data_IF_090998311947
#
_entry.id   IF_090998311947
#
_cell.length_a   1.000
_cell.length_b   1.000
_cell.length_c   1.000
_cell.angle_alpha   90.00
_cell.angle_beta   90.00
_cell.angle_gamma   90.00
#
_symmetry.space_group_name_H-M   'P 1'
#
loop_
_entity.id
_entity.type
_entity.pdbx_description
1 polymer ?
#
# COMPACT_ATOMS: atom_id res chain seq x y z
N UNK A 1 18.29 8.20 -6.76
CA UNK A 1 19.32 7.52 -6.90
C UNK A 1 19.34 6.71 -5.58
N UNK A 2 19.00 5.64 -5.01
CA UNK A 2 19.66 4.90 -3.73
C UNK A 2 21.30 3.82 -4.20
N UNK A 3 22.04 4.86 -4.16
CA UNK A 3 23.18 4.08 -4.32
C UNK A 3 23.49 3.67 -2.81
N UNK A 4 23.49 2.42 -2.88
CA UNK A 4 23.98 1.90 -1.45
C UNK A 4 25.32 2.19 -1.73
N UNK A 5 25.89 3.21 -0.71
CA UNK A 5 27.11 3.82 -0.22
C UNK A 5 27.91 3.33 -0.67
N UNK A 6 28.87 2.93 -1.66
CA UNK A 6 30.29 2.24 -1.99
C UNK A 6 31.16 2.16 -0.86
N UNK A 7 30.66 1.55 0.21
CA UNK A 7 31.24 0.41 1.28
C UNK A 7 32.21 -0.50 0.18
N UNK A 8 32.85 -0.15 -0.55
CA UNK A 8 34.01 -0.51 -2.04
C UNK A 8 34.76 -1.90 -1.17
N UNK A 9 34.44 -2.44 -0.35
CA UNK A 9 35.00 -3.62 0.00
C UNK A 9 34.22 -4.56 0.81
N UNK A 10 32.86 -4.83 1.35
CA UNK A 10 32.63 -5.79 1.79
C UNK A 10 31.66 -6.21 1.28
N UNK A 11 30.47 -5.93 0.38
CA UNK A 11 29.21 -6.74 -0.51
C UNK A 11 29.90 -6.76 -1.41
N UNK A 12 29.47 -8.46 -1.82
CA UNK A 12 29.67 -9.32 -2.66
C UNK A 12 28.02 -9.09 -3.71
N UNK A 13 27.82 -8.76 -5.01
CA UNK A 13 26.19 -8.22 -5.47
C UNK A 13 26.35 -9.47 -6.53
N UNK A 14 26.00 -10.24 -6.78
CA UNK A 14 25.89 -11.74 -7.83
C UNK A 14 24.41 -11.21 -8.55
N UNK A 15 24.43 -10.33 -9.09
CA UNK A 15 23.48 -9.99 -10.32
C UNK A 15 23.17 -11.07 -10.90
N UNK A 16 22.05 -11.30 -11.91
CA UNK A 16 21.69 -11.98 -12.71
C UNK A 16 21.67 -13.81 -11.96
N UNK A 17 21.64 -13.53 -10.99
CA UNK A 17 21.83 -15.04 -10.39
C UNK A 17 20.11 -15.28 -9.18
N UNK A 18 19.55 -16.66 -9.31
CA UNK A 18 18.64 -17.24 -8.40
C UNK A 18 19.09 -17.81 -7.48
N UNK A 19 18.82 -17.77 -6.84
CA UNK A 19 19.01 -19.02 -5.19
C UNK A 19 17.47 -20.03 -5.79
N UNK A 20 17.71 -21.26 -5.77
CA UNK A 20 17.15 -22.35 -6.36
C UNK A 20 16.38 -23.02 -5.10
N UNK A 21 17.60 -23.29 -3.83
CA UNK A 21 17.16 -23.74 -2.97
C UNK A 21 17.78 -23.58 -1.54
N UNK A 22 17.35 -23.68 -0.55
CA UNK A 22 18.28 -22.75 0.92
C UNK A 22 17.83 -24.63 1.26
N UNK A 23 19.03 -25.28 1.81
CA UNK A 23 19.79 -26.36 3.22
C UNK A 23 19.97 -25.16 4.37
N UNK A 24 18.80 -25.22 4.83
CA UNK A 24 18.61 -24.65 6.69
C UNK A 24 19.79 -25.45 6.84
N UNK A 25 19.93 -27.16 7.01
CA UNK A 25 20.80 -27.64 7.72
C UNK A 25 22.23 -27.11 7.70
N UNK A 26 22.33 -27.62 6.54
CA UNK A 26 23.88 -27.32 5.84
C UNK A 26 23.99 -26.02 6.21
N UNK A 27 23.36 -24.70 6.04
CA UNK A 27 23.82 -23.46 5.97
C UNK A 27 23.65 -23.23 4.36
N UNK A 28 23.67 -23.12 3.86
CA UNK A 28 23.59 -23.33 2.52
C UNK A 28 22.82 -22.99 1.53
N UNK A 29 23.03 -22.23 0.49
CA UNK A 29 22.15 -21.65 -0.50
C UNK A 29 22.64 -22.71 -1.75
N UNK A 30 21.72 -22.96 -2.60
CA UNK A 30 22.43 -23.28 -4.22
C UNK A 30 21.48 -22.65 -5.11
N UNK A 31 22.71 -21.70 -5.68
CA UNK A 31 22.35 -20.38 -6.43
C UNK A 31 23.10 -20.93 -8.11
N UNK A 32 22.00 -20.64 -9.03
CA UNK A 32 22.18 -20.50 -10.54
C UNK A 32 22.80 -19.29 -10.92
N UNK A 33 23.61 -19.54 -11.70
CA UNK A 33 23.75 -18.24 -12.59
C UNK A 33 23.45 -18.09 -13.91
N UNK A 34 22.50 -17.02 -14.48
CA UNK A 34 21.69 -17.20 -15.59
C UNK A 34 22.22 -17.16 -16.25
N UNK A 35 23.53 -16.37 -16.41
CA UNK A 35 24.22 -16.70 -17.83
C UNK A 35 25.22 -17.68 -18.54
N UNK A 36 24.84 -18.48 -17.37
CA UNK A 36 26.28 -19.25 -18.03
C UNK A 36 25.49 -21.16 -17.35
N UNK A 37 24.13 -20.62 -17.14
CA UNK A 37 23.08 -21.97 -16.54
C UNK A 37 24.16 -22.61 -15.60
N UNK A 38 25.21 -22.23 -15.22
CA UNK A 38 25.86 -23.02 -14.22
C UNK A 38 25.32 -23.02 -12.50
N UNK A 39 25.33 -23.87 -11.86
CA UNK A 39 25.25 -23.78 -10.30
C UNK A 39 26.03 -23.55 -9.34
N UNK A 40 26.02 -23.30 -8.05
CA UNK A 40 26.77 -23.38 -7.69
C UNK A 40 26.55 -23.06 -5.82
N UNK A 41 27.27 -23.69 -4.82
CA UNK A 41 26.83 -23.81 -3.12
C UNK A 41 27.20 -22.27 -2.46
N UNK A 42 26.60 -21.90 -1.93
CA UNK A 42 26.99 -20.73 -0.78
C UNK A 42 26.77 -20.89 0.14
N UNK A 43 27.90 -20.75 1.25
CA UNK A 43 27.34 -21.05 3.61
C UNK A 43 27.24 -19.52 3.12
N UNK A 44 26.01 -19.87 4.33
CA UNK A 44 25.92 -18.22 5.13
C UNK A 44 25.89 -18.71 6.61
N UNK A 45 26.14 -17.86 7.90
CA UNK A 45 25.99 -18.10 8.81
C UNK A 45 24.62 -17.23 9.38
N UNK A 46 24.07 -16.25 8.56
CA UNK A 46 22.55 -15.69 8.83
C UNK A 46 22.51 -15.83 7.31
N UNK A 47 20.94 -15.45 7.18
CA UNK A 47 20.49 -15.71 5.45
C UNK A 47 19.31 -14.78 6.18
N UNK A 48 19.12 -13.46 5.23
CA UNK A 48 17.93 -12.80 5.39
C UNK A 48 17.13 -12.97 3.09
N UNK A 49 15.62 -13.37 4.14
CA UNK A 49 14.89 -13.38 2.59
C UNK A 49 14.13 -12.01 2.01
N UNK A 50 14.15 -11.47 1.21
CA UNK A 50 13.79 -10.20 0.55
C UNK A 50 13.56 -11.09 -0.57
N UNK A 51 12.74 -11.84 -1.04
CA UNK A 51 11.85 -12.50 -2.38
C UNK A 51 11.07 -11.53 -2.66
N UNK A 52 10.52 -10.37 -1.83
CA UNK A 52 9.08 -9.84 -2.25
C UNK A 52 8.16 -10.50 -2.81
N UNK A 53 7.15 -10.10 -3.64
CA UNK A 53 5.74 -10.98 -3.99
C UNK A 53 6.09 -10.41 -5.79
N UNK A 54 4.79 -11.12 -6.08
CA UNK A 54 4.49 -10.82 -7.94
C UNK A 54 3.22 -10.61 -7.80
N UNK A 55 2.98 -9.70 -9.14
CA UNK A 55 1.66 -10.03 -9.21
C UNK A 55 0.64 -11.02 -9.70
N UNK A 56 -0.01 -10.80 -9.16
CA UNK A 56 -1.10 -11.78 -9.10
C UNK A 56 -2.18 -11.73 -10.50
N UNK A 57 -2.59 -13.05 -11.29
CA UNK A 57 -2.81 -13.28 -12.50
C UNK A 57 -4.10 -13.77 -11.93
N UNK A 58 -5.64 -13.16 -12.52
CA UNK A 58 -6.64 -13.56 -12.24
C UNK A 58 -6.59 -15.04 -12.85
N UNK A 59 -7.84 -15.94 -12.34
CA UNK A 59 -8.03 -16.97 -12.90
C UNK A 59 -9.25 -16.80 -13.92
N UNK A 60 -9.14 -16.18 -14.94
CA UNK A 60 -10.01 -16.02 -16.17
C UNK A 60 -9.26 -16.06 -17.68
N UNK A 61 -10.03 -16.91 -18.88
CA UNK A 61 -9.67 -17.10 -20.04
C UNK A 61 -8.91 -16.06 -20.25
N UNK A 62 -7.47 -16.60 -21.41
CA UNK A 62 -6.89 -15.43 -21.38
C UNK A 62 -5.81 -14.89 -21.06
N UNK A 63 -6.13 -14.64 -19.63
CA UNK A 63 -4.98 -13.79 -18.43
C UNK A 63 -3.84 -14.48 -18.69
N UNK A 64 -3.54 -15.75 -17.96
CA UNK A 64 -1.96 -16.38 -18.17
C UNK A 64 -1.50 -16.14 -19.68
N UNK A 65 -2.61 -17.10 -20.65
CA UNK A 65 -2.14 -17.34 -21.83
C UNK A 65 -1.64 -15.85 -22.83
N UNK A 66 -2.04 -14.65 -22.72
CA UNK A 66 -2.17 -14.10 -23.32
C UNK A 66 -0.63 -12.94 -22.51
N UNK A 67 -0.55 -13.26 -21.31
CA UNK A 67 0.61 -12.66 -20.76
C UNK A 67 1.85 -12.25 -21.59
N UNK A 68 2.43 -10.78 -21.34
CA UNK A 68 3.28 -10.72 -22.71
C UNK A 68 3.02 -9.99 -23.75
N UNK A 69 1.36 -10.41 -24.41
CA UNK A 69 1.27 -10.18 -25.44
C UNK A 69 -0.21 -9.61 -25.55
N UNK A 70 0.40 -8.45 -24.72
CA UNK A 70 -1.35 -7.56 -24.51
C UNK A 70 -1.88 -7.26 -23.02
N UNK A 71 -1.82 -8.73 -22.62
CA UNK A 71 -1.45 -8.28 -20.84
C UNK A 71 -0.23 -8.06 -20.48
N UNK A 72 -0.16 -7.15 -19.61
CA UNK A 72 0.85 -6.66 -18.42
C UNK A 72 0.99 -6.44 -17.13
N UNK A 73 1.68 -6.43 -16.34
CA UNK A 73 1.90 -5.97 -15.37
C UNK A 73 3.06 -4.80 -14.80
N UNK A 74 2.75 -4.30 -13.57
CA UNK A 74 3.84 -3.17 -13.29
C UNK A 74 4.44 -3.40 -11.60
N UNK A 75 5.54 -4.24 -12.08
CA UNK A 75 6.05 -4.31 -10.66
C UNK A 75 7.72 -4.37 -11.10
N UNK A 76 7.95 -4.09 -12.04
CA UNK A 76 9.58 -3.91 -11.68
C UNK A 76 9.93 -2.95 -13.09
N UNK A 77 11.26 -2.80 -13.70
CA UNK A 77 11.57 -1.72 -14.56
C UNK A 77 11.16 -2.27 -15.86
N UNK A 78 11.19 -3.97 -16.08
CA UNK A 78 11.10 -4.70 -17.28
C UNK A 78 9.91 -4.56 -17.97
N UNK A 79 8.61 -4.93 -16.79
CA UNK A 79 7.47 -4.82 -16.72
C UNK A 79 6.41 -3.95 -17.19
N UNK A 80 7.24 -2.21 -16.32
CA UNK A 80 7.04 -0.99 -16.50
C UNK A 80 7.23 -0.34 -18.42
N UNK A 81 8.74 -1.19 -18.44
CA UNK A 81 9.50 -0.69 -20.13
C UNK A 81 7.98 -1.33 -21.16
N UNK A 82 8.39 -2.74 -20.99
CA UNK A 82 7.07 -3.48 -21.93
C UNK A 82 5.33 -3.02 -21.83
N UNK A 83 5.25 -2.12 -20.92
CA UNK A 83 3.71 -1.62 -21.03
C UNK A 83 4.28 -0.18 -21.68
N UNK A 84 4.96 0.23 -21.51
CA UNK A 84 5.19 1.71 -22.28
C UNK A 84 5.26 1.55 -23.67
N UNK A 85 6.35 0.61 -24.15
CA UNK A 85 6.60 0.09 -25.43
C UNK A 85 5.12 -0.06 -26.25
N UNK A 86 4.26 -0.76 -25.34
CA UNK A 86 2.97 -1.50 -26.09
C UNK A 86 1.98 -0.26 -26.08
N UNK A 87 2.10 0.81 -25.01
CA UNK A 87 1.21 2.01 -25.03
C UNK A 87 1.62 3.34 -26.16
N UNK A 88 3.00 2.87 -26.40
CA UNK A 88 3.32 3.83 -27.57
C UNK A 88 2.98 3.15 -29.00
N UNK A 89 3.23 2.12 -29.09
CA UNK A 89 2.95 1.08 -30.58
C UNK A 89 1.07 0.66 -30.48
N UNK A 90 0.58 0.61 -29.77
CA UNK A 90 -0.64 0.34 -29.79
C UNK A 90 -1.46 0.83 -31.01
N UNK A 91 -1.96 -0.12 -31.43
CA UNK A 91 -2.72 0.33 -32.39
C UNK A 91 -4.24 0.38 -32.67
N UNK A 92 -4.83 0.31 -31.61
CA UNK A 92 -6.19 0.47 -30.90
C UNK A 92 -6.26 1.64 -30.28
N UNK A 93 -5.38 1.71 -29.44
CA UNK A 93 -5.50 3.06 -28.30
C UNK A 93 -5.94 3.38 -27.67
N UNK A 94 -6.52 1.78 -27.28
CA UNK A 94 -7.33 0.67 -25.74
C UNK A 94 -6.99 0.46 -25.16
N UNK A 95 -7.04 1.17 -23.93
CA UNK A 95 -6.64 0.08 -22.80
C UNK A 95 -7.44 -0.32 -21.49
N UNK A 96 -7.49 -1.65 -21.09
CA UNK A 96 -8.24 -2.21 -19.89
C UNK A 96 -7.43 -1.95 -18.53
N UNK A 97 -7.71 -1.49 -17.29
CA UNK A 97 -6.94 -1.75 -16.25
C UNK A 97 -7.60 -2.11 -15.39
N UNK A 98 -7.54 -3.88 -14.68
CA UNK A 98 -7.79 -4.45 -14.02
C UNK A 98 -7.44 -4.20 -12.23
N UNK A 99 -8.55 -3.35 -11.68
CA UNK A 99 -7.86 -3.42 -10.17
C UNK A 99 -7.91 -1.64 -9.79
N UNK A 100 -8.77 -1.62 -8.78
CA UNK A 100 -8.67 -0.18 -8.25
C UNK A 100 -8.07 0.51 -6.93
N UNK A 101 -6.77 0.04 -7.04
CA UNK A 101 -5.81 0.21 -6.07
C UNK A 101 -5.08 1.09 -6.65
N UNK A 102 -3.64 1.63 -5.40
CA UNK A 102 -2.73 2.34 -6.32
C UNK A 102 -2.25 2.50 -7.66
N UNK A 103 -1.20 1.06 -7.88
CA UNK A 103 -1.00 0.86 -9.40
C UNK A 103 -1.80 0.65 -10.49
N UNK A 104 -3.14 0.46 -10.00
CA UNK A 104 -4.05 0.30 -11.00
C UNK A 104 -4.43 1.43 -11.82
N UNK A 105 -4.41 2.24 -10.76
CA UNK A 105 -5.40 3.97 -10.83
C UNK A 105 -4.04 4.78 -11.42
N UNK A 106 -3.16 4.70 -10.49
CA UNK A 106 -1.61 5.86 -11.25
C UNK A 106 -1.23 5.33 -13.16
N UNK A 107 -1.39 3.70 -13.25
CA UNK A 107 -0.83 3.19 -14.70
C UNK A 107 -2.40 3.62 -15.40
N UNK A 108 -3.27 3.64 -14.75
CA UNK A 108 -4.94 4.40 -15.54
C UNK A 108 -4.77 5.87 -16.18
N UNK A 109 -3.92 6.23 -15.00
CA UNK A 109 -3.80 7.57 -15.47
C UNK A 109 -2.87 8.13 -16.39
N UNK A 110 -1.31 7.27 -16.21
CA UNK A 110 -0.69 7.12 -16.81
C UNK A 110 -0.45 6.72 -18.49
N UNK A 111 -1.42 5.83 -18.52
CA UNK A 111 -1.87 5.41 -20.17
C UNK A 111 -2.88 6.39 -20.60
N UNK A 112 -3.75 7.33 -19.87
CA UNK A 112 -4.61 8.32 -20.46
C UNK A 112 -3.73 9.40 -20.88
N UNK A 113 -2.57 9.52 -19.77
CA UNK A 113 -1.47 10.90 -20.86
C UNK A 113 -0.43 10.53 -21.90
N UNK A 114 -0.85 9.58 -21.88
CA UNK A 114 -0.01 8.78 -23.38
C UNK A 114 -1.10 8.97 -24.50
N UNK A 115 -2.14 9.56 -24.07
CA UNK A 115 -2.98 9.34 -25.23
C UNK A 115 -4.68 7.84 -25.33
N UNK A 116 -4.11 7.41 -24.59
CA UNK A 116 -5.26 5.79 -25.23
C UNK A 116 -6.65 6.19 -24.28
N UNK A 117 -7.54 5.65 -24.42
CA UNK A 117 -8.83 5.43 -24.26
C UNK A 117 -8.56 4.24 -22.98
N UNK A 118 -9.04 4.56 -21.99
CA UNK A 118 -8.82 3.87 -20.52
C UNK A 118 -9.99 3.58 -19.92
N UNK A 119 -10.58 2.09 -19.67
CA UNK A 119 -11.00 1.59 -18.91
C UNK A 119 -10.65 1.29 -17.51
N UNK A 120 -11.12 1.24 -16.47
CA UNK A 120 -10.58 0.64 -14.99
C UNK A 120 -11.94 -0.15 -14.91
N UNK A 121 -11.94 -0.96 -14.64
CA UNK A 121 -12.34 -2.06 -13.56
C UNK A 121 -12.29 -3.11 -12.49
N UNK A 122 -13.18 -3.63 -11.56
CA UNK A 122 -12.58 -4.34 -10.57
C UNK A 122 -14.15 -4.93 -9.98
N UNK A 123 -14.21 -6.08 -9.84
CA UNK A 123 -15.23 -6.83 -9.24
C UNK A 123 -15.76 -6.30 -8.32
N UNK A 124 -15.45 -5.41 -7.03
CA UNK A 124 -15.84 -4.79 -6.02
C UNK A 124 -16.26 -3.49 -6.02
N UNK A 125 -17.10 -2.45 -5.81
CA UNK A 125 -17.92 -1.23 -6.11
C UNK A 125 -16.61 -0.25 -5.62
N UNK A 126 -16.04 -0.15 -4.67
CA UNK A 126 -15.34 1.00 -4.00
C UNK A 126 -13.91 0.53 -3.96
N UNK A 127 -13.36 2.06 -4.71
CA UNK A 127 -11.90 1.91 -4.78
C UNK A 127 -10.68 1.79 -3.40
N UNK A 128 -9.64 1.54 -3.61
CA UNK A 128 -9.05 0.84 -2.38
C UNK A 128 -9.83 0.70 -1.16
N UNK A 129 -10.35 -0.35 -1.21
CA UNK A 129 -11.48 -1.14 -0.09
C UNK A 129 -10.80 -1.35 1.62
N UNK A 130 -9.31 -1.66 1.17
CA UNK A 130 -8.92 -1.78 2.12
C UNK A 130 -8.31 -0.59 2.89
N UNK A 131 -8.32 0.78 2.48
CA UNK A 131 -7.70 1.72 2.97
C UNK A 131 -9.15 2.99 3.38
N UNK A 132 -10.07 2.63 2.24
CA UNK A 132 -10.62 3.94 2.50
C UNK A 132 -12.11 3.34 2.60
N UNK A 133 -12.97 3.86 3.47
CA UNK A 133 -14.55 4.39 3.27
C UNK A 133 -15.02 4.75 2.02
N UNK A 134 -16.19 3.94 1.63
CA UNK A 134 -16.45 3.60 0.31
C UNK A 134 -17.52 5.53 0.07
N UNK A 135 -17.52 6.08 0.77
CA UNK A 135 -18.01 7.56 1.21
C UNK A 135 -16.89 8.30 0.55
N UNK A 136 -15.63 7.98 1.27
CA UNK A 136 -14.53 8.79 0.25
C UNK A 136 -13.80 8.35 -0.91
N UNK A 137 -14.38 7.30 -0.97
CA UNK A 137 -13.80 6.50 -2.65
C UNK A 137 -14.49 6.82 -3.56
N UNK A 138 -15.29 7.60 -3.51
CA UNK A 138 -16.70 7.77 -4.61
C UNK A 138 -15.71 8.98 -5.25
N UNK A 139 -15.15 10.39 -4.32
CA UNK A 139 -14.64 11.38 -4.79
C UNK A 139 -13.49 11.30 -5.46
N UNK A 140 -12.68 9.67 -5.93
CA UNK A 140 -11.85 9.38 -7.04
C UNK A 140 -12.19 9.03 -7.73
N UNK A 141 -13.70 8.30 -7.67
CA UNK A 141 -14.17 7.70 -9.14
C UNK A 141 -14.69 8.87 -10.31
N UNK A 142 -15.41 10.21 -9.30
CA UNK A 142 -16.01 11.03 -10.02
C UNK A 142 -14.51 11.78 -10.15
N UNK A 143 -13.42 11.93 -9.96
CA UNK A 143 -11.79 12.67 -10.43
C UNK A 143 -11.97 11.80 -11.82
N UNK A 144 -11.91 10.71 -11.73
CA UNK A 144 -10.77 9.91 -12.60
C UNK A 144 -12.09 9.78 -13.77
N UNK A 145 -13.71 10.44 -13.98
CA UNK A 145 -14.12 10.28 -14.88
C UNK A 145 -14.14 11.43 -15.60
N UNK A 146 -13.92 12.52 -14.69
CA UNK A 146 -13.52 13.77 -15.38
C UNK A 146 -12.33 13.96 -15.89
N UNK A 147 -11.57 13.09 -15.94
CA UNK A 147 -10.61 12.80 -16.80
C UNK A 147 -10.76 12.12 -17.94
N UNK A 148 -12.06 11.56 -18.11
CA UNK A 148 -12.25 10.49 -19.22
C UNK A 148 -11.96 9.57 -19.16
N UNK A 149 -11.46 8.86 -18.05
CA UNK A 149 -11.44 7.60 -17.62
C UNK A 149 -12.57 6.85 -17.09
N UNK A 150 -12.85 5.70 -18.23
CA UNK A 150 -14.53 5.04 -18.26
C UNK A 150 -14.24 3.87 -16.44
N UNK A 151 -15.20 4.00 -16.03
CA UNK A 151 -14.87 3.58 -14.57
C UNK A 151 -15.92 2.52 -14.94
N UNK A 152 -15.62 1.48 -14.28
CA UNK A 152 -16.70 0.12 -14.33
C UNK A 152 -16.14 -0.69 -13.05
N UNK A 153 -16.40 -0.20 -11.94
CA UNK A 153 -16.11 -0.76 -10.70
C UNK A 153 -17.65 -1.20 -10.69
N UNK A 154 -17.42 -2.56 -9.74
CA UNK A 154 -18.53 -3.62 -9.65
C UNK A 154 -18.76 -4.81 -10.63
N UNK A 155 -18.14 -4.64 -12.26
CA UNK A 155 -17.98 -5.28 -12.57
C UNK A 155 -16.78 -6.12 -12.22
N UNK A 156 -16.48 -7.53 -12.90
CA UNK A 156 -15.23 -7.98 -13.12
C UNK A 156 -14.95 -8.02 -14.10
N UNK A 157 -13.83 -8.78 -14.84
CA UNK A 157 -13.65 -9.01 -16.45
C UNK A 157 -13.85 -10.41 -16.16
N UNK A 158 -14.41 -10.80 -17.05
CA UNK A 158 -14.79 -12.70 -17.36
C UNK A 158 -14.06 -13.39 -18.09
N UNK A 159 -13.41 -12.56 -19.21
CA UNK A 159 -12.09 -13.25 -20.01
C UNK A 159 -11.23 -12.21 -20.90
N UNK A 160 -10.23 -12.52 -21.41
CA UNK A 160 -9.78 -11.83 -22.11
C UNK A 160 -9.23 -12.24 -23.54
N UNK A 161 -9.94 -11.82 -24.71
CA UNK A 161 -10.10 -12.63 -25.79
C UNK A 161 -8.41 -11.88 -26.73
N UNK A 162 -8.40 -13.06 -27.71
CA UNK A 162 -7.00 -12.50 -28.44
C UNK A 162 -6.78 -13.72 -28.60
N UNK A 163 -6.50 -14.15 -30.15
CA UNK A 163 -5.47 -15.32 -30.57
C UNK A 163 -4.07 -15.06 -30.51
N UNK A 164 -3.43 -14.18 -31.17
CA UNK A 164 -1.56 -13.92 -30.94
C UNK A 164 -1.48 -12.73 -30.02
N UNK A 165 -2.49 -11.83 -29.59
CA UNK A 165 -2.55 -10.72 -28.64
C UNK A 165 -3.62 -10.56 -28.02
N UNK A 166 -3.77 -9.68 -27.33
CA UNK A 166 -5.30 -9.26 -26.63
C UNK A 166 -5.97 -8.19 -27.82
N UNK A 167 -7.07 -8.64 -27.90
CA UNK A 167 -8.41 -7.97 -29.15
C UNK A 167 -9.37 -7.49 -28.32
N UNK A 168 -9.52 -7.82 -27.14
CA UNK A 168 -11.13 -7.48 -26.41
C UNK A 168 -11.13 -8.26 -25.11
N UNK A 169 -11.53 -7.51 -24.10
CA UNK A 169 -12.36 -8.04 -22.97
C UNK A 169 -13.72 -7.97 -22.80
N UNK A 170 -14.13 -8.95 -21.69
CA UNK A 170 -15.16 -9.28 -22.05
C UNK A 170 -16.07 -8.80 -20.09
N UNK A 171 -16.36 -7.54 -20.10
CA UNK A 171 -17.26 -7.39 -18.82
C UNK A 171 -18.46 -7.48 -18.56
N UNK A 172 -19.49 -8.02 -17.76
CA UNK A 172 -20.55 -8.52 -17.92
C UNK A 172 -21.31 -8.08 -19.19
N UNK A 173 -21.32 -9.19 -19.52
CA UNK A 173 -21.92 -9.20 -21.06
C UNK A 173 -21.80 -8.47 -21.93
N UNK A 174 -20.66 -7.41 -21.62
CA UNK A 174 -20.23 -6.30 -22.58
C UNK A 174 -18.63 -6.34 -23.11
N UNK A 175 -18.43 -6.64 -24.40
CA UNK A 175 -17.40 -7.11 -24.98
C UNK A 175 -16.55 -5.74 -25.15
N UNK A 176 -15.18 -5.14 -24.87
CA UNK A 176 -14.85 -4.17 -24.83
C UNK A 176 -13.79 -4.27 -25.59
N UNK A 177 -13.84 -3.72 -26.94
CA UNK A 177 -11.77 -3.66 -27.70
C UNK A 177 -10.77 -2.89 -26.72
N UNK A 178 -9.91 -3.87 -27.25
CA UNK A 178 -8.88 -2.86 -26.40
C UNK A 178 -7.30 -3.72 -26.96
N UNK A 179 -6.21 -3.12 -26.95
CA UNK A 179 -5.03 -4.29 -27.11
C UNK A 179 -4.45 -4.11 -25.99
N UNK A 180 -4.75 -3.19 -24.96
CA UNK A 180 -3.36 -3.73 -23.84
C UNK A 180 -4.70 -3.87 -22.39
N UNK A 181 -4.62 -4.76 -21.85
CA UNK A 181 -4.78 -5.22 -20.40
C UNK A 181 -3.71 -4.96 -19.06
N UNK A 182 -3.71 -4.50 -18.26
CA UNK A 182 -3.32 -4.23 -17.04
C UNK A 182 -3.23 -4.76 -15.84
N UNK A 183 -3.21 -5.50 -15.69
CA UNK A 183 -3.56 -6.73 -14.63
C UNK A 183 -2.93 -5.82 -12.53
N UNK A 184 -3.87 -5.61 -12.08
CA UNK A 184 -3.47 -4.60 -11.14
C UNK A 184 -4.23 -5.00 -9.72
N UNK A 185 -4.18 -6.71 -9.68
CA UNK A 185 -5.35 -6.94 -8.70
C UNK A 185 -4.79 -6.88 -7.44
N UNK A 186 -3.40 -7.17 -7.21
CA UNK A 186 -2.88 -7.14 -6.10
C UNK A 186 -1.67 -7.99 -6.52
N UNK A 187 -0.83 -8.49 -5.08
CA UNK A 187 0.50 -8.96 -5.03
C UNK A 187 0.73 -10.53 -4.30
N UNK A 188 0.94 -11.53 -4.46
CA UNK A 188 1.56 -12.56 -3.73
C UNK A 188 2.72 -12.56 -3.06
N UNK A 189 3.16 -12.52 -2.09
CA UNK A 189 4.75 -13.15 -1.57
C UNK A 189 5.12 -14.32 -2.33
N UNK A 190 6.49 -14.32 -2.63
CA UNK A 190 7.30 -15.26 -3.04
C UNK A 190 7.69 -16.20 -2.17
N UNK A 191 6.99 -17.15 -1.61
CA UNK A 191 7.51 -17.83 -0.41
C UNK A 191 7.97 -18.79 -0.40
N UNK A 192 8.31 -19.77 -1.97
CA UNK A 192 9.04 -20.93 -1.92
C UNK A 192 10.26 -21.10 -1.15
N UNK A 193 11.20 -19.93 -1.43
CA UNK A 193 12.49 -20.61 -0.72
C UNK A 193 12.02 -20.34 0.57
N UNK A 194 11.71 -19.60 1.20
CA UNK A 194 11.07 -20.16 3.12
C UNK A 194 10.56 -21.66 2.92
N UNK A 195 9.61 -21.31 2.36
CA UNK A 195 9.30 -22.99 2.77
C UNK A 195 9.93 -24.13 2.34
N UNK A 196 10.70 -24.11 1.28
CA UNK A 196 12.34 -25.45 1.01
C UNK A 196 13.10 -25.21 2.09
N UNK A 197 13.23 -23.99 2.60
CA UNK A 197 14.03 -23.64 4.69
C UNK A 197 13.01 -24.52 5.54
N UNK A 198 12.02 -24.46 5.21
CA UNK A 198 11.18 -25.34 6.41
C UNK A 198 10.83 -24.07 7.48
N UNK A 199 10.12 -22.68 6.87
CA UNK A 199 9.65 -21.65 7.67
C UNK A 199 8.52 -21.83 7.74
N UNK A 200 7.99 -21.46 8.70
CA UNK A 200 6.60 -21.52 8.56
C UNK A 200 5.61 -20.12 7.67
N UNK A 201 5.09 -20.46 6.92
CA UNK A 201 3.53 -19.53 6.26
C UNK A 201 2.70 -19.45 6.82
N UNK A 202 1.84 -18.64 6.54
CA UNK A 202 0.34 -18.26 7.30
C UNK A 202 -0.21 -17.48 6.51
N UNK A 203 -1.43 -17.62 6.19
CA UNK A 203 -2.22 -16.64 4.95
C UNK A 203 -1.31 -16.72 3.56
N UNK A 204 -0.44 -17.33 3.21
CA UNK A 204 0.33 -17.13 1.55
C UNK A 204 1.74 -15.99 2.20
N UNK A 205 1.78 -16.05 3.46
CA UNK A 205 3.35 -15.51 3.83
C UNK A 205 3.99 -15.83 4.70
N UNK A 206 5.19 -15.01 4.87
CA UNK A 206 6.60 -16.11 5.92
C UNK A 206 6.03 -15.52 7.42
N UNK A 207 5.77 -16.05 8.28
CA UNK A 207 5.52 -15.88 9.53
C UNK A 207 6.92 -15.11 10.28
N UNK A 208 6.88 -13.90 10.52
CA UNK A 208 8.09 -13.84 11.42
C UNK A 208 7.87 -13.05 13.10
N UNK A 209 8.40 -12.53 13.50
CA UNK A 209 8.33 -12.40 15.21
C UNK A 209 8.94 -10.90 14.96
N UNK A 210 9.22 -10.32 15.94
CA UNK A 210 9.60 -8.50 16.15
C UNK A 210 11.00 -8.41 15.86
N UNK A 211 11.39 -9.23 15.96
CA UNK A 211 13.03 -9.31 15.20
C UNK A 211 13.36 -9.75 13.73
N UNK A 212 12.20 -9.84 13.13
CA UNK A 212 11.63 -10.58 12.21
C UNK A 212 12.73 -11.77 11.57
N UNK A 213 12.76 -12.42 12.74
CA UNK A 213 13.38 -13.76 12.53
C UNK A 213 12.00 -14.88 12.05
N UNK A 214 12.39 -16.08 11.54
CA UNK A 214 11.77 -16.66 10.76
C UNK A 214 11.27 -17.92 11.87
N UNK A 215 10.76 -18.71 11.68
CA UNK A 215 10.56 -20.19 12.33
C UNK A 215 11.93 -20.86 12.31
N UNK A 216 12.49 -20.79 11.73
CA UNK A 216 13.96 -20.74 11.38
C UNK A 216 14.74 -20.49 11.86
N UNK A 217 16.11 -21.12 12.45
CA UNK A 217 17.05 -20.15 13.30
C UNK A 217 18.22 -19.85 12.40
N UNK A 218 18.17 -18.57 12.55
CA UNK A 218 19.59 -17.00 11.72
C UNK A 218 18.86 -17.26 10.09
N UNK A 219 17.40 -17.68 10.02
CA UNK A 219 17.02 -17.55 9.21
C UNK A 219 15.73 -16.30 9.20
N UNK A 220 15.97 -15.14 8.43
CA UNK A 220 15.17 -13.44 8.64
C UNK A 220 13.77 -13.55 7.40
N UNK A 221 13.14 -13.15 7.45
CA UNK A 221 12.43 -12.93 6.18
C UNK A 221 11.66 -11.21 6.58
N UNK A 222 11.51 -10.52 5.17
CA UNK A 222 11.31 -9.06 5.31
C UNK A 222 10.21 -8.58 4.60
N UNK A 223 9.84 -7.52 4.03
CA UNK A 223 9.50 -6.77 3.04
C UNK A 223 8.05 -7.34 2.90
N UNK A 224 7.68 -7.23 1.52
CA UNK A 224 6.34 -8.09 0.56
C UNK A 224 6.29 -9.52 0.84
N UNK A 225 7.08 -10.02 1.35
CA UNK A 225 7.17 -11.51 1.67
C UNK A 225 6.47 -12.02 3.48
N UNK A 226 6.47 -11.10 3.89
CA UNK A 226 5.94 -11.80 5.40
C UNK A 226 4.85 -10.76 5.83
N UNK A 227 4.49 -11.99 6.99
CA UNK A 227 3.32 -11.74 7.64
C UNK A 227 3.56 -10.94 8.95
N UNK A 228 3.88 -9.58 9.71
CA UNK A 228 4.02 -9.66 11.01
C UNK A 228 2.62 -9.01 11.50
N UNK A 229 3.11 -8.05 12.63
CA UNK A 229 1.59 -7.70 13.42
C UNK A 229 1.72 -6.14 13.38
N UNK A 230 -0.13 -5.89 13.74
CA UNK A 230 -0.30 -4.25 13.47
C UNK A 230 0.82 -3.54 15.38
N UNK A 231 0.57 -2.68 14.66
CA UNK A 231 0.82 -1.37 15.85
C UNK A 231 -0.25 -1.17 16.44
N UNK A 232 -1.24 -2.01 16.40
CA UNK A 232 -2.47 -0.93 17.02
C UNK A 232 -2.56 -1.85 18.22
N UNK A 233 -2.44 -3.01 18.25
CA UNK A 233 -3.11 -4.18 18.72
C UNK A 233 -2.62 -5.12 18.99
N UNK A 234 -1.46 -5.47 18.00
CA UNK A 234 -0.39 -6.59 18.06
C UNK A 234 -0.88 -7.72 16.81
N UNK A 235 -1.64 -7.86 16.46
CA UNK A 235 -2.42 -8.84 15.91
C UNK A 235 -2.01 -9.11 14.46
N UNK A 236 -1.77 -10.24 13.87
CA UNK A 236 -1.33 -10.68 12.55
C UNK A 236 -1.56 -9.78 11.35
N UNK A 237 -0.73 -9.14 10.42
CA UNK A 237 -0.95 -8.81 9.43
C UNK A 237 0.25 -8.24 8.42
N UNK A 238 -0.49 -8.28 7.13
CA UNK A 238 0.49 -8.28 6.31
C UNK A 238 0.56 -6.84 5.05
N UNK A 239 1.80 -6.36 5.29
CA UNK A 239 1.65 -4.80 4.76
C UNK A 239 3.13 -5.22 3.56
N UNK A 240 2.74 -5.22 2.03
CA UNK A 240 2.56 -4.53 1.20
C UNK A 240 3.34 -3.41 0.51
N UNK A 241 4.08 -2.87 1.58
CA UNK A 241 4.80 -1.02 1.12
C UNK A 241 6.08 -1.04 1.20
N UNK A 242 6.89 -0.24 0.48
CA UNK A 242 8.33 0.10 0.74
C UNK A 242 8.66 0.47 1.97
N UNK A 243 8.15 1.36 2.77
CA UNK A 243 8.47 1.94 3.77
C UNK A 243 8.62 1.04 4.91
N UNK A 244 7.53 -0.02 4.88
CA UNK A 244 7.90 -0.96 5.84
C UNK A 244 8.91 -1.81 5.40
N UNK A 245 9.30 -2.10 4.55
CA UNK A 245 10.51 -3.30 3.67
C UNK A 245 11.52 -2.55 4.49
N UNK A 246 11.58 -1.69 3.94
CA UNK A 246 12.89 -0.81 4.46
C UNK A 246 12.53 -0.66 5.96
N UNK A 247 11.90 -0.63 7.04
CA UNK A 247 12.29 -0.32 8.44
C UNK A 247 11.98 -2.35 9.00
N UNK A 248 11.74 -3.46 8.44
CA UNK A 248 12.19 -4.65 8.24
C UNK A 248 13.61 -4.84 8.06
N UNK A 249 13.77 -4.59 6.90
CA UNK A 249 15.41 -4.68 6.51
C UNK A 249 16.52 -4.15 7.17
N UNK A 250 16.14 -2.78 8.17
CA UNK A 250 17.11 -2.42 9.07
C UNK A 250 17.02 -3.02 10.24
N UNK A 251 16.05 -3.89 10.43
CA UNK A 251 16.07 -4.69 11.79
C UNK A 251 16.47 -6.05 11.81
N UNK A 252 16.47 -6.79 10.25
CA UNK A 252 16.61 -7.92 10.68
C UNK A 252 18.31 -7.88 9.94
N UNK A 253 18.65 -7.27 9.38
CA UNK A 253 19.90 -6.62 9.45
C UNK A 253 20.25 -6.44 10.95
N UNK A 254 20.30 -5.83 11.35
CA UNK A 254 20.78 -5.40 12.91
C UNK A 254 20.77 -6.99 13.75
N UNK A 255 19.75 -7.35 13.59
CA UNK A 255 19.24 -8.61 14.58
C UNK A 255 20.47 -9.88 13.61
N UNK A 256 20.59 -10.19 12.24
CA UNK A 256 21.23 -10.68 11.87
C UNK A 256 22.65 -11.07 12.00
N UNK A 257 23.28 -9.80 12.27
CA UNK A 257 24.32 -9.21 12.63
C UNK A 257 25.40 -9.27 13.72
N UNK A 258 23.86 -10.20 15.10
CA UNK A 258 24.36 -10.35 16.56
C UNK A 258 23.25 -9.59 17.53
N UNK A 259 22.94 -8.44 16.83
CA UNK A 259 22.29 -7.07 17.34
C UNK A 259 21.10 -6.87 17.91
N UNK A 260 20.12 -6.78 18.43
CA UNK A 260 19.19 -6.69 18.91
C UNK A 260 18.02 -4.85 18.74
N UNK A 261 17.25 -5.50 17.35
CA UNK A 261 16.21 -3.80 16.86
C UNK A 261 15.19 -4.66 16.35
N UNK A 262 13.87 -4.54 17.59
CA UNK A 262 12.41 -4.76 17.28
C UNK A 262 12.13 -3.91 16.15
N UNK A 263 11.19 -4.51 15.52
CA UNK A 263 10.57 -3.70 14.51
C UNK A 263 8.97 -3.38 15.21
N UNK A 264 8.71 -1.64 15.20
CA UNK A 264 7.37 -1.89 16.25
C UNK A 264 6.04 -1.90 15.47
N UNK A 265 6.14 -3.05 14.95
CA UNK A 265 4.76 -3.47 13.79
C UNK A 265 4.24 -2.14 13.15
N UNK A 266 3.17 -2.76 12.23
CA UNK A 266 2.52 -1.96 11.19
C UNK A 266 1.41 -1.08 11.48
N UNK A 267 1.29 -0.21 10.74
CA UNK A 267 -0.07 0.81 10.73
C UNK A 267 -0.28 1.32 9.00
N UNK A 268 -0.33 0.06 8.59
CA UNK A 268 -0.80 0.63 6.66
C UNK A 268 -0.76 1.84 6.25
N UNK A 269 0.38 2.68 7.07
CA UNK A 269 0.41 4.42 6.24
C UNK A 269 0.82 4.21 5.10
N UNK A 270 0.17 4.70 4.05
CA UNK A 270 0.61 5.12 2.68
C UNK A 270 -0.43 6.17 1.79
N UNK A 271 0.19 6.86 1.11
CA UNK A 271 -0.16 7.70 0.25
C UNK A 271 0.09 7.06 -1.38
N UNK A 272 -0.92 7.71 -2.24
CA UNK A 272 -1.05 7.64 -3.64
C UNK A 272 -0.89 9.06 -4.16
N UNK A 273 -0.67 9.17 -5.50
CA UNK A 273 -1.11 10.49 -6.05
C UNK A 273 -1.74 10.09 -7.35
N UNK A 274 -3.42 10.71 -7.76
CA UNK A 274 -4.09 9.80 -8.83
C UNK A 274 -4.63 11.00 -9.63
N UNK A 275 -3.88 11.06 -10.46
CA UNK A 275 -4.61 12.61 -11.79
C UNK A 275 -4.64 13.98 -10.78
N UNK A 276 -3.46 14.10 -9.87
CA UNK A 276 -3.42 15.32 -9.31
C UNK A 276 -4.01 15.33 -7.79
N UNK A 277 -5.39 14.37 -7.33
CA UNK A 277 -5.64 13.93 -6.24
C UNK A 277 -4.61 13.20 -5.30
N UNK A 278 -4.40 13.74 -4.22
CA UNK A 278 -3.48 12.80 -3.27
C UNK A 278 -4.59 12.10 -2.42
N UNK A 279 -4.18 10.75 -2.04
CA UNK A 279 -5.10 9.91 -1.67
C UNK A 279 -3.92 9.24 -0.45
N UNK A 280 -4.49 9.19 0.91
CA UNK A 280 -3.72 8.59 1.98
C UNK A 280 -4.77 8.14 3.03
N UNK A 281 -3.98 7.28 4.00
CA UNK A 281 -5.01 6.42 4.74
C UNK A 281 -3.76 5.96 5.83
N UNK A 282 -3.94 5.80 6.74
CA UNK A 282 -2.96 5.03 8.07
C UNK A 282 -4.13 4.21 9.37
N UNK A 283 -3.62 3.28 9.63
CA UNK A 283 -4.10 2.52 10.35
C UNK A 283 -5.74 1.67 9.87
N UNK A 284 -6.75 1.65 10.43
CA UNK A 284 -7.81 0.58 10.07
C UNK A 284 -8.72 1.47 9.36
N UNK A 285 -9.51 0.66 8.57
CA UNK A 285 -11.26 1.08 8.21
C UNK A 285 -11.71 0.86 9.32
N UNK A 286 -12.94 1.35 9.36
CA UNK A 286 -14.08 1.34 10.35
C UNK A 286 -14.57 -0.09 9.71
N UNK A 287 -14.64 -0.91 9.34
CA UNK A 287 -15.10 -2.12 8.79
C UNK A 287 -13.82 -3.07 9.32
N UNK A 288 -12.54 -2.76 9.43
CA UNK A 288 -11.55 -3.95 9.42
C UNK A 288 -11.76 -3.75 11.35
N UNK A 289 -11.62 -2.57 12.13
CA UNK A 289 -11.75 -2.27 13.53
C UNK A 289 -13.33 -3.29 13.77
N UNK A 290 -14.11 -3.14 13.03
CA UNK A 290 -15.96 -3.79 13.78
C UNK A 290 -15.16 -5.13 13.57
N UNK A 291 -14.73 -5.81 12.98
CA UNK A 291 -14.19 -7.28 12.59
C UNK A 291 -13.44 -7.97 13.23
N UNK A 292 -12.41 -7.10 13.92
CA UNK A 292 -11.21 -7.07 14.96
C UNK A 292 -11.42 -7.29 16.34
N UNK A 293 -13.11 -6.57 16.73
CA UNK A 293 -14.17 -6.69 18.01
C UNK A 293 -13.91 -4.92 18.91
N UNK A 294 -13.16 -3.73 17.95
CA UNK A 294 -13.59 -2.76 18.17
C UNK A 294 -15.08 -2.09 18.29
N UNK A 295 -15.16 -1.58 19.32
CA UNK A 295 -16.86 -0.43 19.48
C UNK A 295 -16.23 0.27 18.70
N UNK A 296 -16.06 0.80 17.46
CA UNK A 296 -15.29 1.73 16.49
C UNK A 296 -16.57 2.57 15.56
N UNK A 297 -15.95 4.25 15.65
CA UNK A 297 -17.25 4.42 14.86
C UNK A 297 -15.92 5.39 13.73
N UNK A 298 -16.56 6.01 12.82
CA UNK A 298 -15.92 6.71 12.15
C UNK A 298 -16.80 8.13 12.10
N UNK A 299 -16.04 9.12 11.54
CA UNK A 299 -16.29 10.81 11.43
C UNK A 299 -15.31 11.21 10.19
N UNK A 300 -16.50 12.08 9.73
CA UNK A 300 -15.76 12.24 8.18
C UNK A 300 -16.17 14.01 7.94
N UNK A 301 -15.36 14.52 7.50
CA UNK A 301 -15.31 16.22 7.61
C UNK A 301 -15.08 16.47 5.95
N UNK A 302 -15.46 17.87 5.34
CA UNK A 302 -15.10 18.17 3.61
C UNK A 302 -14.46 19.77 4.45
N UNK A 303 -13.50 19.81 3.85
CA UNK A 303 -13.27 21.38 4.71
C UNK A 303 -12.10 22.21 3.88
N UNK A 304 -12.10 23.02 3.92
CA UNK A 304 -11.11 24.11 3.04
C UNK A 304 -9.71 24.06 3.87
N UNK A 305 -8.94 23.80 2.83
CA UNK A 305 -7.13 23.56 3.05
C UNK A 305 -6.75 24.84 4.17
N UNK A 306 -7.33 25.93 3.16
CA UNK A 306 -6.66 27.69 3.44
C UNK A 306 -8.12 27.99 3.25
N UNK A 307 -7.85 29.51 4.01
CA UNK A 307 -8.74 30.55 4.32
C UNK A 307 -9.31 30.92 2.98
N UNK A 308 -10.52 31.37 2.71
CA UNK A 308 -11.29 31.33 1.51
C UNK A 308 -10.68 32.54 0.63
N UNK A 309 -9.93 33.44 1.37
CA UNK A 309 -9.23 34.61 0.58
C UNK A 309 -7.87 34.48 -0.22
N UNK A 310 -7.77 33.10 -0.17
CA UNK A 310 -6.16 32.46 -0.98
C UNK A 310 -6.48 32.20 -2.18
N UNK A 311 -5.47 32.45 -2.67
CA UNK A 311 -5.59 31.75 -4.21
C UNK A 311 -5.83 29.67 -4.25
N UNK A 312 -6.44 29.64 -4.77
CA UNK A 312 -6.50 28.24 -4.86
C UNK A 312 -6.62 27.54 -4.32
N UNK A 313 -7.60 27.95 -2.86
CA UNK A 313 -8.36 27.39 -1.81
C UNK A 313 -9.32 26.25 -2.44
N UNK A 314 -8.62 24.97 -1.92
CA UNK A 314 -9.24 23.50 -2.06
C UNK A 314 -9.80 22.95 -0.94
N UNK A 315 -10.13 22.07 -1.33
CA UNK A 315 -11.14 21.05 -0.16
C UNK A 315 -10.59 19.87 -0.04
N UNK A 316 -10.66 19.36 1.26
CA UNK A 316 -10.22 18.22 1.45
C UNK A 316 -11.29 17.49 2.19
N UNK A 317 -11.39 16.49 1.87
CA UNK A 317 -11.99 15.19 2.77
C UNK A 317 -11.13 14.53 3.87
N UNK A 318 -11.63 14.43 5.09
CA UNK A 318 -10.67 13.70 5.77
C UNK A 318 -12.03 12.95 6.75
N UNK A 319 -11.44 11.75 6.96
CA UNK A 319 -12.32 10.84 8.08
C UNK A 319 -10.98 10.23 9.53
N UNK A 320 -11.48 10.03 10.04
CA UNK A 320 -10.66 9.33 11.05
C UNK A 320 -11.98 8.31 11.91
N UNK A 321 -11.18 7.37 12.01
CA UNK A 321 -12.08 6.35 12.64
C UNK A 321 -11.71 5.80 14.46
N UNK A 322 -12.34 5.77 15.01
CA UNK A 322 -11.79 5.93 16.99
C UNK A 322 -12.69 4.99 17.51
N UNK A 323 -12.11 4.48 18.66
CA UNK A 323 -12.41 2.94 19.66
C UNK A 323 -13.89 4.36 20.66
N UNK A 324 -14.41 4.08 20.48
CA UNK A 324 -16.20 4.88 21.08
C UNK A 324 -16.35 5.17 22.38
N UNK A 325 -15.41 4.76 23.41
CA UNK A 325 -16.04 4.91 24.43
C UNK A 325 -14.46 5.91 24.80
N UNK A 326 -13.26 6.10 24.53
CA UNK A 326 -11.95 6.44 24.58
C UNK A 326 -11.51 7.74 23.79
N UNK A 327 -12.46 7.75 22.98
CA UNK A 327 -11.60 8.97 21.44
C UNK A 327 -10.24 8.08 21.20
N UNK A 328 -10.05 6.96 21.11
CA UNK A 328 -8.49 6.18 20.86
C UNK A 328 -8.78 6.52 19.45
N UNK A 329 -7.44 7.41 18.67
CA UNK A 329 -7.51 6.89 17.41
C UNK A 329 -6.79 5.52 16.82
N UNK A 330 -7.80 4.76 15.94
CA UNK A 330 -7.81 3.75 15.07
C UNK A 330 -7.29 3.86 13.86
N UNK A 331 -7.45 4.41 12.90
CA UNK A 331 -7.02 4.95 11.52
C UNK A 331 -7.23 6.42 11.46
N UNK A 332 -7.18 6.52 10.31
CA UNK A 332 -7.17 8.36 9.58
C UNK A 332 -7.32 7.91 7.79
N UNK A 333 -8.04 8.56 7.09
CA UNK A 333 -8.16 8.70 5.44
C UNK A 333 -8.39 9.84 4.99
N UNK A 334 -7.56 10.23 4.09
CA UNK A 334 -7.88 11.63 3.57
C UNK A 334 -7.77 11.57 2.12
N UNK A 335 -8.65 12.17 0.82
CA UNK A 335 -8.19 12.86 -0.22
C UNK A 335 -8.73 13.95 -0.70
N UNK A 336 -7.41 14.48 -1.57
CA UNK A 336 -7.75 16.41 -1.69
C UNK A 336 -6.90 16.44 -2.91
N UNK A 337 -6.66 17.26 -3.35
CA UNK A 337 -5.93 17.94 -4.53
C UNK A 337 -4.65 18.36 -3.74
N UNK A 338 -4.48 18.81 -2.44
CA UNK A 338 -3.60 19.18 -1.72
C UNK A 338 -3.97 18.89 -0.14
N UNK A 339 -2.65 18.16 1.01
CA UNK A 339 -2.23 18.14 2.03
C UNK A 339 -3.34 16.81 2.98
N UNK A 340 -3.69 16.03 1.83
CA UNK A 340 -4.04 14.60 2.56
C UNK A 340 -2.89 14.07 3.26
N UNK A 341 -1.20 13.85 2.35
CA UNK A 341 -0.41 13.43 2.96
C UNK A 341 0.20 13.34 4.63
N UNK A 342 0.38 14.53 4.49
CA UNK A 342 0.83 15.09 5.73
C UNK A 342 0.24 15.33 7.02
N UNK A 343 -1.27 15.21 6.55
CA UNK A 343 -2.60 15.57 7.39
C UNK A 343 -2.66 13.98 8.33
N UNK A 344 -2.19 12.61 6.80
CA UNK A 344 -2.24 11.16 7.31
C UNK A 344 -0.94 10.79 8.04
N UNK A 345 0.21 11.43 8.00
CA UNK A 345 1.33 11.47 8.87
C UNK A 345 1.28 11.68 10.47
N UNK A 346 0.14 12.89 10.32
CA UNK A 346 -0.35 13.31 11.91
C UNK A 346 -0.94 12.41 12.29
N UNK A 347 -1.60 11.64 11.70
CA UNK A 347 -2.49 10.90 12.51
C UNK A 347 -1.69 9.53 12.64
N UNK A 348 -0.90 9.21 11.85
CA UNK A 348 -0.14 7.74 12.02
C UNK A 348 1.00 8.05 13.02
N UNK A 349 1.47 9.41 13.64
CA UNK A 349 2.24 10.15 14.73
C UNK A 349 1.11 9.64 16.12
N UNK A 350 -0.21 9.97 15.68
CA UNK A 350 -0.83 9.83 17.07
C UNK A 350 -1.31 8.75 16.91
N UNK A 351 -1.49 7.69 16.07
CA UNK A 351 -1.89 6.42 16.63
C UNK A 351 -0.49 5.49 17.12
N UNK A 352 0.30 5.86 16.95
CA UNK A 352 2.20 5.17 17.23
C UNK A 352 2.46 5.63 18.85
N UNK A 353 1.33 7.05 18.62
CA UNK A 353 1.77 7.45 20.64
C UNK A 353 0.27 7.21 21.89
N UNK A 354 -0.32 6.61 20.99
CA UNK A 354 -1.68 5.46 21.08
C UNK A 354 -2.60 6.92 21.72
N UNK A 355 -2.28 8.16 21.19
CA UNK A 355 -2.95 9.43 20.93
C UNK A 355 -4.31 9.10 21.14
N UNK A 356 -5.50 10.39 21.24
CA UNK A 356 -6.67 10.17 21.28
C UNK A 356 -7.42 11.43 20.65
N UNK A 357 -8.63 11.18 20.33
CA UNK A 357 -9.37 12.47 19.44
C UNK A 357 -8.92 14.36 20.51
N UNK A 358 -8.60 14.11 21.82
CA UNK A 358 -8.16 15.32 22.79
C UNK A 358 -6.83 15.81 22.67
N UNK A 359 -6.05 14.60 21.94
CA UNK A 359 -4.83 14.87 22.23
C UNK A 359 -4.45 15.57 20.36
N UNK A 360 -5.16 15.25 20.12
CA UNK A 360 -5.31 16.05 18.37
C UNK A 360 -5.95 17.65 18.81
N UNK A 361 -6.73 18.08 19.65
CA UNK A 361 -7.20 18.76 19.84
C UNK A 361 -6.64 19.96 20.56
N UNK A 362 -5.81 19.04 21.63
CA UNK A 362 -4.78 20.10 22.24
C UNK A 362 -3.28 20.41 21.54
N UNK A 363 -3.22 19.65 20.22
CA UNK A 363 -1.86 19.87 19.61
C UNK A 363 -2.26 20.90 19.15
N UNK A 364 -0.71 22.22 19.44
CA UNK A 364 -0.51 23.43 18.56
C UNK A 364 0.05 22.65 17.15
N UNK A 365 -0.21 23.08 16.15
CA UNK A 365 -0.11 22.94 14.66
C UNK A 365 0.28 24.36 14.22
N UNK A 366 1.81 24.08 13.40
CA UNK A 366 2.03 25.15 12.20
C UNK A 366 1.03 26.01 11.57
N UNK A 367 0.58 27.36 11.62
CA UNK A 367 -0.07 28.16 11.09
C UNK A 367 0.51 29.49 10.33
N UNK A 368 0.26 29.51 8.90
CA UNK A 368 0.34 30.36 7.54
C UNK A 368 -0.38 30.28 6.64
N UNK A 369 -1.58 31.12 6.41
CA UNK A 369 -2.93 30.97 5.55
C UNK A 369 -2.22 30.58 4.03
N UNK A 370 -1.28 30.98 3.06
CA UNK A 370 -1.10 29.63 2.60
C UNK A 370 -0.51 28.13 2.40
N UNK A 371 -0.40 27.93 3.66
CA UNK A 371 -0.13 26.54 3.79
C UNK A 371 -1.68 26.08 5.08
N UNK A 372 -2.36 26.25 5.56
CA UNK A 372 -3.39 26.13 6.26
C UNK A 372 -4.95 26.95 6.56
N UNK A 373 -5.82 26.68 6.92
CA UNK A 373 -6.80 27.02 7.76
C UNK A 373 -6.09 27.05 9.31
N UNK A 374 -6.36 28.66 10.33
CA UNK A 374 -6.20 28.79 11.38
C UNK A 374 -6.53 27.55 12.31
N UNK A 375 -7.77 26.85 12.21
CA UNK A 375 -8.69 25.68 12.52
C UNK A 375 -8.23 24.62 11.42
N UNK A 376 -7.25 23.76 11.07
CA UNK A 376 -6.85 23.18 10.71
C UNK A 376 -7.73 21.99 10.34
N UNK A 377 -8.31 21.28 8.87
CA UNK A 377 -8.94 19.88 8.95
C UNK A 377 -8.72 18.96 10.05
N UNK A 378 -7.77 19.05 10.50
CA UNK A 378 -7.43 17.76 11.52
C UNK A 378 -7.85 18.25 12.81
N UNK A 379 -7.96 19.25 13.19
CA UNK A 379 -8.68 19.96 14.36
C UNK A 379 -10.10 20.05 14.23
N UNK A 380 -10.86 20.23 13.09
CA UNK A 380 -12.30 20.40 12.85
C UNK A 380 -12.62 19.00 13.03
N UNK A 381 -11.94 17.73 12.28
CA UNK A 381 -12.74 16.41 12.19
C UNK A 381 -12.69 15.46 14.10
N UNK A 382 -11.63 16.18 14.76
CA UNK A 382 -11.78 15.62 15.90
C UNK A 382 -12.55 16.29 17.17
N UNK A 383 -13.19 17.91 16.83
CA UNK A 383 -13.72 18.17 17.52
C UNK A 383 -15.54 17.90 17.17
N UNK A 384 -15.34 17.11 15.89
CA UNK A 384 -17.19 17.10 15.22
C UNK A 384 -17.07 15.70 15.70
N UNK A 385 -16.00 14.81 15.85
CA UNK A 385 -15.92 12.87 16.66
C UNK A 385 -16.27 13.51 17.87
N UNK A 386 -15.65 14.54 18.74
CA UNK A 386 -15.85 14.42 20.35
C UNK A 386 -17.40 14.78 20.81
N UNK A 387 -17.84 16.11 19.42
CA UNK A 387 -19.15 16.35 19.57
C UNK A 387 -19.82 15.28 19.96
N UNK A 388 -20.10 14.39 18.70
CA UNK A 388 -20.98 13.46 18.04
C UNK A 388 -20.57 12.07 18.81
N UNK A 389 -19.50 11.70 19.62
CA UNK A 389 -19.59 10.86 20.34
C UNK A 389 -20.14 10.74 21.76
N UNK A 390 -19.95 12.57 22.18
CA UNK A 390 -20.63 12.82 23.79
C UNK A 390 -19.59 12.17 24.59
N UNK A 391 -18.14 12.47 24.78
CA UNK A 391 -17.46 12.01 25.67
C UNK A 391 -17.75 13.02 26.51
N UNK A 392 -16.81 12.74 27.35
CA UNK A 392 -16.91 13.28 28.70
C UNK A 392 -15.54 14.46 28.59
N UNK A 393 -15.21 15.69 28.68
CA UNK A 393 -14.38 17.03 28.64
C UNK A 393 -13.18 16.55 29.36
N UNK A 394 -12.31 16.56 29.03
CA UNK A 394 -11.25 16.08 29.35
C UNK A 394 -10.93 16.29 30.64
N UNK A 395 -9.99 15.80 32.03
CA UNK A 395 -10.20 16.47 33.07
C UNK A 395 -8.75 17.00 33.01
N UNK A 396 -8.84 18.58 33.51
CA UNK A 396 -7.55 19.46 33.36
C UNK A 396 -7.08 18.31 34.59
N UNK A 397 -5.83 18.25 34.33
CA UNK A 397 -4.68 17.98 35.19
C UNK A 397 -4.90 19.33 35.78
N UNK A 398 -4.18 19.43 37.12
CA UNK A 398 -4.10 20.51 37.91
C UNK A 398 -2.57 20.90 37.87
N UNK A 399 -2.61 22.06 36.71
CA UNK A 399 -1.67 22.88 36.51
C UNK A 399 -1.88 24.00 36.90
N UNK A 400 -1.15 25.17 37.25
CA UNK A 400 -0.39 26.15 37.84
C UNK A 400 -1.80 26.97 38.81
N UNK A 401 -1.36 26.43 40.52
CA UNK A 401 -1.33 27.45 40.98
C UNK A 401 0.61 26.92 42.16
N UNK A 402 1.36 26.98 41.79
CA UNK A 402 2.40 26.70 42.65
C UNK A 402 2.13 27.15 44.41
N UNK A 403 1.70 26.39 45.12
CA UNK A 403 1.38 26.75 46.47
C UNK A 403 2.73 28.20 46.98
#
# INVERSE_FOLDING_TARGET
KYNVPELKNRLSKLLFHKVVSVDAGRKMLKVLDLATSQEKEIKYDSLILATGASPVILNVPGAEELSGRGVHFVSDIDNSEALLNAAKSSSKKKAVVVGGGSIGLEVAVGLKKLGLDVAVTKKTPPPFPRNLEPSIGSIIVEHLEKLGIRVLFGKGIDRINGTNKVESVEIAEENIDCDIVVMAVGMKANVRLAELAGAKTEKGAVVVNNRMETSVKDIYAVGDLVQTYSRIDGTPTIMQLATSAYRQGVAAGINAAGGNSPYPGALNTFATVVGGLEIASTGYTLETAKNLGDEARAFFTKREIKPHYMPNAEEISLGVIVESGSGKILGAQAVGKEGAAWRINLFALAIHGDMTLYDIMDAELAYNPPVSQMYDPVSQVAEIALKRLKLPPKQCEKIFFPV
#
